data_IF_073452567063
#
_entry.id   IF_073452567063
#
_cell.length_a   1.000
_cell.length_b   1.000
_cell.length_c   1.000
_cell.angle_alpha   90.00
_cell.angle_beta   90.00
_cell.angle_gamma   90.00
#
_symmetry.space_group_name_H-M   'P 1'
#
loop_
_entity.id
_entity.type
_entity.pdbx_description
1 polymer ?
#
# COMPACT_ATOMS: atom_id res chain seq x y z
N UNK A 1 -0.75 -1.91 2.06
CA UNK A 1 -0.48 -2.18 3.03
C UNK A 1 -0.10 -0.40 3.10
N UNK A 2 -1.13 0.49 3.83
CA UNK A 2 -0.99 2.04 3.69
C UNK A 2 -0.68 2.51 5.25
N UNK A 3 -1.21 2.13 6.55
CA UNK A 3 -1.34 2.50 7.45
C UNK A 3 0.26 2.97 7.90
N UNK A 4 1.79 2.04 7.63
CA UNK A 4 2.88 2.14 8.15
C UNK A 4 3.58 3.57 7.32
N UNK A 5 2.94 3.95 5.83
CA UNK A 5 3.94 4.87 4.69
C UNK A 5 3.03 5.87 5.89
N UNK A 6 1.84 6.56 6.17
CA UNK A 6 1.51 7.42 6.61
C UNK A 6 2.45 7.50 8.47
N UNK A 7 2.22 6.68 9.00
CA UNK A 7 3.32 6.34 10.49
C UNK A 7 4.59 7.01 10.34
N UNK A 8 4.80 6.43 9.14
CA UNK A 8 6.67 6.86 9.00
C UNK A 8 7.12 8.58 8.60
N UNK A 9 6.15 8.42 7.84
CA UNK A 9 5.78 10.20 7.35
C UNK A 9 5.32 11.09 8.89
N UNK A 10 4.46 10.40 9.51
CA UNK A 10 4.29 12.03 10.76
C UNK A 10 5.18 11.58 11.85
N UNK A 11 5.79 10.18 11.77
CA UNK A 11 7.22 9.91 12.55
C UNK A 11 8.41 10.75 12.27
N UNK A 12 9.11 10.79 11.13
CA UNK A 12 9.60 11.83 10.40
C UNK A 12 9.62 13.13 10.57
N UNK A 13 8.27 13.81 9.89
CA UNK A 13 7.81 15.10 10.44
C UNK A 13 8.02 15.75 12.22
N UNK A 14 7.51 14.57 12.97
CA UNK A 14 7.11 14.61 14.40
C UNK A 14 9.20 14.94 15.07
N UNK A 15 10.11 14.18 14.38
CA UNK A 15 11.59 13.91 15.15
C UNK A 15 12.33 15.32 14.15
N UNK A 16 12.24 15.80 13.29
CA UNK A 16 12.54 16.65 12.49
C UNK A 16 11.90 17.72 13.03
N UNK A 17 10.93 18.25 13.49
CA UNK A 17 9.96 19.44 14.20
C UNK A 17 10.78 19.54 15.89
N UNK A 18 11.10 18.15 16.20
CA UNK A 18 11.71 18.28 18.00
C UNK A 18 13.09 18.47 17.87
N UNK A 19 14.05 18.42 16.66
CA UNK A 19 15.48 18.74 16.35
C UNK A 19 15.12 20.25 15.98
N UNK A 20 14.17 20.86 15.78
CA UNK A 20 13.75 22.53 15.03
C UNK A 20 14.20 22.44 13.29
N UNK A 21 14.57 21.59 13.06
CA UNK A 21 15.11 21.45 11.46
C UNK A 21 14.10 20.79 10.52
N UNK A 22 12.31 20.93 10.99
CA UNK A 22 11.35 20.72 9.68
C UNK A 22 11.33 21.80 8.56
N UNK A 23 11.59 23.11 8.52
CA UNK A 23 11.52 24.05 7.71
C UNK A 23 12.84 23.89 6.74
N UNK A 24 13.96 22.78 6.88
CA UNK A 24 14.66 22.35 6.31
C UNK A 24 14.43 21.55 5.02
N UNK A 25 14.15 21.08 5.18
CA UNK A 25 13.61 19.54 4.59
C UNK A 25 11.80 19.44 4.33
N UNK A 26 11.53 19.86 2.47
CA UNK A 26 10.42 19.56 2.01
C UNK A 26 9.82 17.93 2.34
N UNK A 27 8.58 18.13 2.35
CA UNK A 27 8.35 16.69 2.92
C UNK A 27 6.95 16.40 1.58
N UNK A 28 6.88 14.90 0.81
CA UNK A 28 5.83 14.85 -0.17
C UNK A 28 5.34 13.04 0.07
N UNK A 29 4.20 13.13 0.04
CA UNK A 29 3.98 11.72 0.13
C UNK A 29 3.01 11.41 -0.78
N UNK A 30 3.85 10.21 -1.86
CA UNK A 30 3.38 9.50 -3.06
C UNK A 30 2.84 8.12 -2.97
N UNK A 31 1.52 8.03 -2.94
CA UNK A 31 0.20 6.88 -2.94
C UNK A 31 -0.05 6.17 -4.14
N UNK A 32 -0.19 5.25 -4.27
CA UNK A 32 -1.07 4.55 -5.55
C UNK A 32 -2.53 4.88 -4.77
N UNK A 33 -3.06 4.95 -3.46
CA UNK A 33 -4.56 5.58 -3.19
C UNK A 33 -5.16 6.14 -4.45
N UNK A 34 -6.40 6.06 -4.31
CA UNK A 34 -7.11 7.01 -5.17
C UNK A 34 -7.45 8.29 -4.22
N UNK A 35 -7.15 8.48 -3.13
CA UNK A 35 -7.51 9.46 -2.25
C UNK A 35 -7.09 9.41 -1.04
N UNK A 36 -6.61 10.74 -0.20
CA UNK A 36 -5.54 10.24 1.12
C UNK A 36 -6.37 9.35 2.12
N UNK A 37 -5.84 8.55 2.55
CA UNK A 37 -7.13 7.67 3.44
C UNK A 37 -8.21 6.93 3.22
N UNK A 38 -7.43 6.36 1.69
CA UNK A 38 -8.40 5.11 1.09
C UNK A 38 -7.54 3.77 1.71
N UNK A 39 -6.74 3.38 2.58
CA UNK A 39 -5.83 2.37 3.29
C UNK A 39 -6.37 0.91 2.77
N UNK A 40 -6.67 1.03 1.24
CA UNK A 40 -6.98 -0.03 0.25
C UNK A 40 -8.16 -1.05 1.06
N UNK A 41 -9.30 0.06 1.65
CA UNK A 41 -10.70 -0.25 2.09
C UNK A 41 -11.41 0.20 1.59
N UNK A 42 -11.05 1.18 1.13
CA UNK A 42 -12.12 1.99 0.45
C UNK A 42 -12.49 3.51 1.37
N UNK A 43 -11.78 3.13 2.16
CA UNK A 43 -11.98 4.64 3.47
C UNK A 43 -12.18 3.76 4.59
N UNK A 44 -12.18 3.87 6.06
CA UNK A 44 -12.86 3.39 7.13
C UNK A 44 -13.19 5.13 7.74
N UNK A 45 -14.47 5.11 7.97
CA UNK A 45 -15.05 6.17 8.73
C UNK A 45 -14.74 7.79 7.84
N UNK A 46 -14.46 8.69 8.85
CA UNK A 46 -13.65 9.87 8.12
C UNK A 46 -12.74 9.69 7.90
N UNK A 47 -11.81 8.89 7.46
CA UNK A 47 -10.43 8.76 7.71
C UNK A 47 -9.94 9.70 6.02
N UNK A 48 -10.43 9.68 5.21
CA UNK A 48 -10.41 10.80 4.26
C UNK A 48 -9.48 12.40 4.77
N UNK A 49 -10.78 12.49 5.83
CA UNK A 49 -11.04 14.33 5.79
C UNK A 49 -9.70 14.45 6.83
N UNK A 50 -9.43 13.68 8.05
CA UNK A 50 -8.83 13.30 8.81
C UNK A 50 -7.47 13.84 8.43
N UNK A 51 -6.82 12.44 7.83
CA UNK A 51 -5.67 12.47 6.86
C UNK A 51 -4.89 13.24 6.02
N UNK A 52 -6.09 14.03 5.33
CA UNK A 52 -5.71 15.12 4.26
C UNK A 52 -5.79 16.20 5.57
N UNK A 53 -6.08 16.64 6.65
CA UNK A 53 -6.01 17.37 7.29
C UNK A 53 -5.01 17.34 8.38
N UNK A 54 -4.56 16.61 8.64
CA UNK A 54 -3.19 15.87 9.13
C UNK A 54 -2.07 16.15 8.32
N UNK A 55 -2.14 15.86 7.28
CA UNK A 55 -0.87 16.25 6.19
C UNK A 55 -0.56 17.70 5.23
N UNK A 56 -1.58 18.56 5.86
CA UNK A 56 -1.86 19.95 5.77
C UNK A 56 -1.61 20.29 6.72
N UNK A 57 -1.75 20.19 7.85
CA UNK A 57 -0.92 20.67 9.23
C UNK A 57 0.42 20.48 9.55
N UNK A 58 1.00 19.11 8.68
CA UNK A 58 2.44 18.95 9.26
C UNK A 58 2.80 19.73 7.93
N UNK A 59 2.56 20.28 6.72
CA UNK A 59 2.85 20.76 5.53
C UNK A 59 3.78 19.64 4.76
N UNK A 60 2.94 18.69 4.43
CA UNK A 60 3.24 17.40 3.42
C UNK A 60 2.48 17.35 2.56
N UNK A 61 3.13 17.69 1.31
CA UNK A 61 2.54 17.46 -0.26
C UNK A 61 2.09 16.14 -0.70
N UNK A 62 1.00 16.09 -0.87
CA UNK A 62 0.99 14.45 -1.71
C UNK A 62 0.81 14.14 -2.91
N UNK A 63 0.76 13.05 -3.63
CA UNK A 63 0.45 12.82 -5.19
C UNK A 63 -0.31 11.00 -4.60
N UNK A 64 -1.27 11.42 -5.28
CA UNK A 64 -2.46 10.46 -5.49
C UNK A 64 -2.34 9.47 -7.28
N UNK A 65 -3.28 8.47 -7.06
CA UNK A 65 -3.34 7.84 -8.09
C UNK A 65 -1.91 7.46 -8.58
N UNK A 66 -0.59 6.89 -7.67
CA UNK A 66 0.28 6.98 -8.50
C UNK A 66 1.21 6.01 -8.27
N UNK A 67 1.51 5.98 -9.74
CA UNK A 67 2.29 5.19 -10.14
C UNK A 67 3.89 5.08 -10.21
N UNK A 68 4.90 4.37 -9.32
CA UNK A 68 6.18 4.98 -10.01
C UNK A 68 6.79 3.84 -10.73
N UNK A 69 7.17 4.44 -11.58
CA UNK A 69 7.80 3.79 -12.95
C UNK A 69 9.34 3.50 -13.13
N UNK A 70 10.31 4.07 -12.38
CA UNK A 70 11.73 4.44 -11.98
C UNK A 70 12.07 5.02 -11.00
N UNK A 71 13.11 4.47 -9.95
CA UNK A 71 14.16 5.10 -9.22
C UNK A 71 15.24 4.94 -9.67
N UNK A 72 15.57 6.08 -9.36
CA UNK A 72 17.34 6.67 -9.85
C UNK A 72 17.97 7.31 -8.14
N UNK A 73 19.18 7.74 -8.07
CA UNK A 73 19.62 8.30 -7.05
C UNK A 73 19.06 9.25 -6.60
N UNK A 74 18.76 9.61 -6.08
CA UNK A 74 17.90 11.26 -5.62
C UNK A 74 16.76 11.64 -6.37
N UNK A 75 16.61 11.11 -7.25
CA UNK A 75 15.22 11.29 -8.07
C UNK A 75 14.12 9.70 -8.28
N UNK A 76 12.42 10.04 -8.30
CA UNK A 76 11.36 9.13 -8.41
C UNK A 76 10.64 9.39 -9.53
N UNK A 77 10.57 8.92 -10.30
CA UNK A 77 9.43 8.97 -11.36
C UNK A 77 8.34 8.35 -11.08
N UNK A 78 7.33 9.78 -11.65
CA UNK A 78 5.98 8.74 -11.61
C UNK A 78 5.16 9.07 -12.17
N UNK A 79 3.75 8.46 -12.30
CA UNK A 79 2.51 8.37 -13.59
C UNK A 79 1.85 8.86 -11.95
N UNK A 80 0.49 10.09 -12.14
CA UNK A 80 -0.56 9.96 -11.79
C UNK A 80 -1.68 10.13 -12.54
N UNK A 81 -2.15 8.55 -12.35
CA UNK A 81 -3.13 8.20 -13.25
C UNK A 81 -5.07 8.93 -13.20
N UNK A 82 -5.61 8.67 -14.27
CA UNK A 82 -6.62 9.14 -14.37
C UNK A 82 -7.65 7.93 -13.78
N UNK A 83 -8.96 8.58 -13.77
CA UNK A 83 -9.98 7.17 -13.33
C UNK A 83 -10.43 6.35 -13.97
N UNK A 84 -9.89 6.29 -15.49
CA UNK A 84 -9.70 5.56 -16.78
C UNK A 84 -8.18 4.35 -16.45
N UNK A 85 -7.63 4.52 -15.55
CA UNK A 85 -6.21 4.30 -15.86
C UNK A 85 -5.25 4.79 -16.40
N UNK A 86 -5.40 5.62 -17.29
CA UNK A 86 -4.48 6.36 -18.17
C UNK A 86 -3.76 7.38 -17.38
N UNK A 87 -2.78 7.54 -18.16
CA UNK A 87 -1.44 8.59 -17.57
C UNK A 87 -1.65 9.92 -18.07
N UNK A 88 -2.22 10.52 -16.99
CA UNK A 88 -2.58 12.12 -16.60
C UNK A 88 -1.75 13.02 -16.53
N UNK A 89 -0.82 12.07 -15.53
CA UNK A 89 0.52 13.59 -15.75
C UNK A 89 1.58 12.83 -15.34
N UNK A 90 2.51 12.89 -15.72
CA UNK A 90 4.42 12.79 -14.99
C UNK A 90 4.92 13.29 -13.94
N UNK A 91 5.81 12.91 -13.10
CA UNK A 91 6.02 13.86 -11.85
C UNK A 91 7.22 13.10 -12.23
N UNK A 92 8.56 14.28 -11.64
CA UNK A 92 9.69 13.61 -11.68
C UNK A 92 10.11 14.19 -9.72
N UNK A 93 9.92 13.46 -8.94
CA UNK A 93 10.34 13.76 -7.14
C UNK A 93 11.89 13.82 -6.78
N UNK A 94 12.46 14.88 -6.71
CA UNK A 94 13.77 14.79 -6.25
C UNK A 94 13.34 14.53 -4.39
N UNK A 95 14.35 13.44 -4.29
CA UNK A 95 14.57 13.08 -2.98
C UNK A 95 15.87 12.96 -2.57
N UNK A 96 16.52 13.58 -1.35
CA UNK A 96 17.75 13.00 -0.28
C UNK A 96 17.07 12.03 0.07
N UNK A 97 16.00 11.67 0.79
CA UNK A 97 15.40 10.47 1.56
C UNK A 97 14.36 9.92 0.92
N UNK A 98 14.20 9.00 0.52
CA UNK A 98 12.97 7.94 0.03
C UNK A 98 12.47 6.83 1.01
N UNK A 99 11.05 6.34 1.42
CA UNK A 99 10.54 5.17 1.68
C UNK A 99 9.55 5.00 1.18
N UNK A 100 9.53 3.89 0.30
CA UNK A 100 8.14 3.48 -0.11
C UNK A 100 8.11 2.39 0.22
N UNK A 101 6.67 1.84 0.45
CA UNK A 101 6.36 0.59 0.62
C UNK A 101 5.90 -0.30 -0.68
N UNK A 102 6.72 -1.42 -0.98
CA UNK A 102 6.54 -2.21 -2.05
C UNK A 102 5.45 -2.75 -2.28
N UNK A 103 5.10 -3.50 -3.37
CA UNK A 103 3.95 -3.72 -3.33
C UNK A 103 4.00 -5.73 -3.14
N UNK A 104 3.42 -6.49 -2.32
CA UNK A 104 2.49 -7.81 -2.40
C UNK A 104 2.76 -8.77 -3.26
N UNK A 105 3.59 -9.51 -2.93
CA UNK A 105 3.91 -11.35 -4.35
C UNK A 105 4.08 -12.12 -3.43
N UNK A 106 3.60 -13.58 -3.38
CA UNK A 106 3.97 -14.57 -2.69
C UNK A 106 5.22 -14.84 -3.46
N UNK A 107 6.09 -15.53 -2.23
CA UNK A 107 6.88 -16.47 -2.37
C UNK A 107 7.26 -17.28 -3.61
N UNK A 108 8.42 -17.24 -4.09
CA UNK A 108 8.35 -18.41 -5.21
C UNK A 108 8.37 -19.74 -5.18
N UNK A 109 8.76 -20.15 -3.70
CA UNK A 109 8.42 -21.29 -3.17
C UNK A 109 7.09 -21.89 -3.34
N UNK A 110 6.38 -20.97 -3.10
CA UNK A 110 4.74 -21.23 -3.01
C UNK A 110 4.01 -21.24 -4.33
N UNK A 111 4.47 -19.78 -4.79
CA UNK A 111 3.83 -19.35 -5.62
C UNK A 111 4.03 -20.46 -7.35
N UNK A 112 5.25 -21.18 -7.50
CA UNK A 112 5.44 -21.93 -8.21
C UNK A 112 4.95 -23.42 -8.26
N UNK A 113 4.45 -23.34 -7.45
CA UNK A 113 3.12 -24.98 -6.72
C UNK A 113 1.94 -24.59 -7.96
N UNK A 114 1.54 -25.57 -9.45
CA UNK A 114 0.92 -25.63 -9.70
C UNK A 114 -0.86 -25.75 -9.02
N UNK A 115 -1.54 -24.71 -10.03
CA UNK A 115 -2.34 -24.97 -8.97
C UNK A 115 -2.88 -24.08 -7.30
N UNK A 116 -1.81 -24.29 -6.97
CA UNK A 116 -2.22 -23.40 -5.66
C UNK A 116 -2.27 -21.81 -5.45
N UNK A 117 -1.74 -21.22 -6.79
CA UNK A 117 -2.29 -20.06 -6.57
C UNK A 117 -3.02 -18.85 -7.39
N UNK A 118 -3.40 -17.84 -7.22
CA UNK A 118 -3.42 -16.99 -7.91
C UNK A 118 -2.44 -15.94 -8.65
N UNK A 119 -2.66 -15.58 -9.85
CA UNK A 119 -1.53 -14.90 -10.59
C UNK A 119 0.02 -13.95 -10.26
N UNK A 120 -0.80 -13.56 -8.75
CA UNK A 120 -0.10 -13.00 -7.87
C UNK A 120 0.86 -13.76 -6.99
N UNK A 121 0.79 -15.09 -6.95
CA UNK A 121 1.33 -16.17 -5.84
C UNK A 121 0.49 -15.98 -4.55
N UNK A 122 -0.76 -15.67 -4.19
CA UNK A 122 -1.07 -15.84 -3.31
C UNK A 122 -1.98 -17.02 -3.41
N UNK A 123 -1.62 -17.52 -1.98
CA UNK A 123 -2.62 -18.92 -1.76
C UNK A 123 -4.14 -18.87 -2.13
N UNK A 124 -4.88 -19.30 -2.64
CA UNK A 124 -6.33 -19.22 -3.09
C UNK A 124 -6.91 -21.15 -1.96
N UNK A 125 -8.04 -20.09 -1.07
CA UNK A 125 -8.71 -20.66 0.11
C UNK A 125 -10.13 -20.95 -0.63
N UNK A 126 -10.83 -21.74 0.34
CA UNK A 126 -12.08 -22.01 0.56
C UNK A 126 -12.46 -20.53 1.70
N UNK A 127 -13.44 -21.17 1.78
CA UNK A 127 -13.90 -20.17 3.63
C UNK A 127 -13.58 -21.37 4.91
N UNK A 128 -12.98 -22.36 4.78
CA UNK A 128 -12.32 -23.06 5.73
C UNK A 128 -10.26 -22.88 5.91
N UNK A 129 -10.30 -21.58 4.98
CA UNK A 129 -8.84 -21.58 5.12
C UNK A 129 -7.56 -22.74 4.01
N UNK A 130 -8.22 -23.42 3.64
CA UNK A 130 -8.01 -24.62 2.94
C UNK A 130 -8.01 -24.22 1.04
N UNK A 131 -6.96 -25.01 0.54
CA UNK A 131 -7.02 -24.80 -0.68
C UNK A 131 -7.64 -25.76 -1.50
N UNK A 132 -8.64 -25.21 -2.27
CA UNK A 132 -9.63 -26.14 -3.48
C UNK A 132 -9.24 -26.94 -4.05
N UNK A 133 -7.92 -27.07 -4.70
CA UNK A 133 -6.81 -28.34 -5.34
C UNK A 133 -6.33 -29.17 -4.48
N UNK A 134 -5.10 -28.83 -3.03
CA UNK A 134 -4.87 -29.44 -2.55
C UNK A 134 -4.96 -29.14 -0.92
N UNK A 135 -6.50 -30.48 -0.83
CA UNK A 135 -7.17 -30.26 0.43
C UNK A 135 -6.57 -30.76 1.88
N UNK A 136 -5.09 -30.94 1.52
CA UNK A 136 -4.32 -31.00 3.09
C UNK A 136 -3.80 -29.67 3.05
N UNK A 137 -3.48 -28.65 1.97
CA UNK A 137 -3.01 -27.55 2.04
C UNK A 137 -3.77 -26.22 3.07
N UNK A 138 -3.28 -25.87 3.91
CA UNK A 138 -4.07 -24.82 4.65
C UNK A 138 -3.08 -23.50 4.15
N UNK A 139 -3.70 -22.37 4.45
CA UNK A 139 -2.83 -20.85 4.51
C UNK A 139 -3.62 -19.46 5.79
N UNK A 140 -3.07 -18.88 5.88
CA UNK A 140 -3.32 -17.80 7.07
C UNK A 140 -2.77 -16.75 6.51
N UNK A 141 -3.03 -15.45 6.62
CA UNK A 141 -2.82 -14.08 6.87
C UNK A 141 -2.17 -13.78 5.59
N UNK A 142 -1.13 -12.62 5.45
CA UNK A 142 -0.97 -12.40 4.37
C UNK A 142 -0.67 -12.81 2.88
N UNK A 143 -0.34 -14.21 2.97
CA UNK A 143 0.20 -15.45 1.86
C UNK A 143 -1.28 -15.46 1.05
N UNK A 144 -2.72 -15.10 1.75
CA UNK A 144 -3.73 -15.96 0.97
C UNK A 144 -4.25 -14.96 0.61
N UNK A 145 -4.46 -15.12 -1.27
CA UNK A 145 -5.65 -14.63 -2.10
C UNK A 145 -6.57 -13.89 -1.41
N UNK A 146 -7.00 -12.79 -1.21
CA UNK A 146 -8.19 -12.29 -1.14
C UNK A 146 -8.63 -11.13 -2.02
N UNK A 147 -9.38 -11.23 -2.94
CA UNK A 147 -10.02 -9.95 -3.63
C UNK A 147 -10.00 -8.48 -3.04
N UNK A 148 -9.72 -7.93 -3.84
CA UNK A 148 -9.65 -6.12 -3.18
C UNK A 148 -10.70 -5.94 -3.00
N UNK A 149 -10.70 -4.70 -2.36
CA UNK A 149 -12.53 -4.37 -1.89
C UNK A 149 -13.24 -3.45 -3.46
N UNK A 150 -12.60 -2.60 -4.01
CA UNK A 150 -12.98 -2.24 -5.25
C UNK A 150 -12.23 -2.49 -6.20
N UNK A 151 -12.18 -1.88 -7.43
CA UNK A 151 -10.77 -1.96 -8.17
C UNK A 151 -10.31 -0.56 -8.27
N UNK A 152 -9.18 0.29 -8.38
CA UNK A 152 -8.84 1.05 -7.99
C UNK A 152 -7.76 1.60 -9.50
N UNK A 153 -7.71 3.07 -10.21
CA UNK A 153 -6.69 3.13 -10.95
C UNK A 153 -5.39 3.01 -11.19
N UNK A 154 -4.61 3.35 -9.74
CA UNK A 154 -3.55 2.14 -9.57
C UNK A 154 -3.58 1.17 -8.87
N UNK A 155 -3.61 -0.09 -9.29
CA UNK A 155 -3.57 -1.36 -8.41
C UNK A 155 -3.62 -1.83 -6.83
N UNK A 156 -4.38 -1.46 -6.16
CA UNK A 156 -4.23 -1.30 -4.90
C UNK A 156 -5.34 -3.24 -4.02
N UNK A 157 -4.53 -3.25 -3.20
CA UNK A 157 -5.08 -4.19 -2.52
C UNK A 157 -5.32 -3.91 -0.83
N UNK A 158 -6.20 -5.11 -0.47
CA UNK A 158 -7.17 -5.17 1.00
C UNK A 158 -5.79 -5.70 2.22
N UNK A 159 -5.50 -4.63 3.03
CA UNK A 159 -4.51 -5.38 4.42
C UNK A 159 -5.00 -6.76 4.43
N UNK A 160 -4.34 -7.49 5.26
CA UNK A 160 -4.15 -8.87 6.23
C UNK A 160 -3.80 -8.09 7.76
N UNK A 161 -4.69 -7.80 8.21
CA UNK A 161 -4.39 -7.17 9.38
C UNK A 161 -4.03 -8.77 10.60
N UNK A 162 -3.37 -8.18 11.77
CA UNK A 162 -3.46 -9.05 13.16
C UNK A 162 -4.67 -9.82 13.27
N UNK A 163 -5.76 -9.49 13.64
CA UNK A 163 -6.90 -9.82 13.97
C UNK A 163 -7.24 -10.89 13.00
N UNK A 164 -7.79 -10.39 11.97
CA UNK A 164 -7.76 -11.27 10.59
C UNK A 164 -7.26 -12.35 10.80
N UNK A 165 -5.73 -12.35 10.67
CA UNK A 165 -4.54 -13.75 10.40
C UNK A 165 -4.96 -14.56 11.84
N UNK A 166 -4.75 -13.91 12.88
CA UNK A 166 -5.01 -15.02 13.92
C UNK A 166 -6.81 -15.64 13.61
N UNK A 167 -7.24 -15.19 13.59
CA UNK A 167 -8.73 -15.48 12.89
C UNK A 167 -8.55 -17.06 11.98
N UNK A 168 -8.12 -16.95 11.13
CA UNK A 168 -7.47 -17.55 10.19
C UNK A 168 -6.64 -18.90 10.78
N UNK A 169 -5.82 -18.62 11.31
CA UNK A 169 -5.48 -19.67 12.07
C UNK A 169 -5.54 -20.15 13.25
N UNK A 170 -6.46 -19.79 13.34
CA UNK A 170 -8.00 -20.36 14.64
C UNK A 170 -8.95 -20.84 14.54
N UNK A 171 -9.62 -20.54 13.40
CA UNK A 171 -10.57 -21.21 13.29
C UNK A 171 -10.91 -21.53 11.56
#
# INVERSE_FOLDING_TARGET
>A
CFGPAYEFAFIVDADLRKRKIRHKYPMKFVTSEPYIGHLGLGGVGDSRSMMESELRNHHIDWIVNARTTKVEAGKLYVEELNEDGDAKKAYEVDFDMAMMLPAFKGVNAVAEVPDLCNPRGFVMIDEFHRNPTYRNIYSAGVCVAIPPVEATPVPTGTPKTGYMTESMATK
#
